data_IF_433591196441
#
_entry.id   IF_433591196441
#
_cell.length_a   1.000
_cell.length_b   1.000
_cell.length_c   1.000
_cell.angle_alpha   90.00
_cell.angle_beta   90.00
_cell.angle_gamma   90.00
#
_symmetry.space_group_name_H-M   'P 1'
#
loop_
_entity.id
_entity.type
_entity.pdbx_description
1 polymer ?
#
# COMPACT_ATOMS: atom_id res chain seq x y z
N UNK A 1 18.80 -3.77 -0.92
CA UNK A 1 17.28 -2.51 -1.10
C UNK A 1 18.01 -1.84 -0.33
N UNK A 2 18.10 -0.08 -0.25
CA UNK A 2 17.80 0.52 0.90
C UNK A 2 16.56 1.47 0.67
N UNK A 3 15.72 1.50 1.77
CA UNK A 3 14.48 1.97 2.18
C UNK A 3 14.03 3.04 2.95
N UNK A 4 13.05 3.95 2.44
CA UNK A 4 13.45 5.28 3.67
C UNK A 4 11.40 5.18 4.12
N UNK A 5 11.15 5.13 5.29
CA UNK A 5 9.80 5.33 5.68
C UNK A 5 9.45 6.22 6.28
N UNK A 6 8.47 7.05 5.76
CA UNK A 6 8.35 8.48 5.63
C UNK A 6 7.18 8.43 6.90
N UNK A 7 7.76 9.50 7.85
CA UNK A 7 6.80 9.44 9.32
C UNK A 7 6.14 10.74 9.66
N UNK A 8 4.41 10.81 9.37
CA UNK A 8 4.15 11.56 9.82
C UNK A 8 3.46 11.84 11.42
N UNK A 9 2.69 13.51 11.74
CA UNK A 9 2.32 12.68 13.19
C UNK A 9 0.97 12.04 12.85
N UNK A 10 0.83 11.41 13.90
CA UNK A 10 -0.47 10.61 14.15
C UNK A 10 0.05 9.09 13.67
N UNK A 11 1.28 9.02 12.91
CA UNK A 11 1.35 7.57 12.11
C UNK A 11 1.25 7.06 12.96
N UNK A 12 1.01 5.23 12.93
CA UNK A 12 1.33 4.27 14.32
C UNK A 12 1.36 2.87 13.54
N UNK A 13 1.85 2.99 12.37
CA UNK A 13 2.28 1.27 11.76
C UNK A 13 3.83 1.67 11.49
N UNK A 14 4.49 3.20 11.37
CA UNK A 14 6.26 3.17 11.13
C UNK A 14 7.07 1.88 11.10
N UNK A 15 6.82 1.80 12.50
CA UNK A 15 7.34 0.75 13.43
C UNK A 15 7.43 -1.00 12.95
N UNK A 16 6.45 -1.64 12.52
CA UNK A 16 5.68 -2.63 12.17
C UNK A 16 6.15 -2.78 10.46
N UNK A 17 6.15 -1.93 10.02
CA UNK A 17 6.69 -1.63 8.22
C UNK A 17 8.18 -1.26 8.65
N UNK A 18 9.15 -0.79 9.45
CA UNK A 18 10.45 -0.71 9.41
C UNK A 18 10.83 -2.13 9.50
N UNK A 19 10.23 -3.56 10.84
CA UNK A 19 10.61 -4.76 11.01
C UNK A 19 10.47 -5.26 10.12
N UNK A 20 8.97 -4.90 9.10
CA UNK A 20 9.36 -6.13 8.13
C UNK A 20 10.10 -6.31 7.11
N UNK A 21 10.60 -4.85 7.01
CA UNK A 21 11.67 -3.95 5.20
C UNK A 21 12.91 -5.06 6.29
N UNK A 22 13.19 -4.61 7.43
CA UNK A 22 14.60 -5.15 7.91
C UNK A 22 14.43 -7.01 8.01
N UNK A 23 13.46 -7.53 8.40
CA UNK A 23 13.24 -8.76 8.39
C UNK A 23 13.51 -9.25 7.21
N UNK A 24 12.97 -9.00 5.96
CA UNK A 24 13.10 -9.37 4.86
C UNK A 24 14.34 -9.14 4.08
N UNK A 25 14.50 -7.84 4.24
CA UNK A 25 15.52 -7.16 3.24
C UNK A 25 17.38 -7.12 3.94
N UNK A 26 17.27 -7.86 5.22
CA UNK A 26 18.61 -7.60 5.79
C UNK A 26 18.85 -6.31 6.68
N UNK A 27 18.03 -5.18 5.70
CA UNK A 27 18.69 -3.98 6.14
C UNK A 27 17.54 -2.70 7.24
N UNK A 28 18.28 -2.55 8.00
CA UNK A 28 17.35 -1.29 8.65
C UNK A 28 16.87 0.19 7.70
N UNK A 29 15.50 0.12 7.63
CA UNK A 29 15.40 1.22 6.43
C UNK A 29 15.30 2.46 7.35
N UNK A 30 15.38 4.06 6.78
CA UNK A 30 15.82 5.37 7.30
C UNK A 30 14.33 5.51 7.54
N UNK A 31 14.28 6.66 8.27
CA UNK A 31 13.08 6.93 8.95
C UNK A 31 13.38 8.54 8.68
N UNK A 32 12.25 8.89 8.32
CA UNK A 32 12.35 10.40 7.11
C UNK A 32 11.11 10.91 8.02
N UNK A 33 11.31 12.24 8.54
CA UNK A 33 9.92 13.01 8.83
C UNK A 33 9.08 13.58 7.90
N UNK A 34 8.21 13.94 7.56
CA UNK A 34 7.51 14.71 7.62
C UNK A 34 7.66 16.01 6.89
N UNK A 35 8.57 16.69 7.98
CA UNK A 35 9.19 18.07 8.11
C UNK A 35 10.46 17.90 6.96
N UNK A 36 11.06 17.39 6.82
CA UNK A 36 12.16 17.02 5.95
C UNK A 36 12.05 16.96 4.36
N UNK A 37 13.06 17.57 3.99
CA UNK A 37 12.67 18.05 2.10
C UNK A 37 13.55 17.32 1.33
N UNK A 38 14.22 16.45 1.80
CA UNK A 38 14.76 15.04 0.93
C UNK A 38 14.49 14.28 1.28
N UNK A 39 14.69 13.22 0.52
CA UNK A 39 15.44 11.58 0.71
C UNK A 39 16.34 11.60 1.21
N UNK A 40 16.97 10.06 1.86
CA UNK A 40 18.45 9.82 1.65
C UNK A 40 19.12 9.65 0.55
N UNK A 41 20.26 9.80 0.04
CA UNK A 41 20.86 9.48 -1.12
C UNK A 41 20.84 7.68 -1.47
N UNK A 42 20.58 7.47 -2.70
CA UNK A 42 20.49 5.97 -3.03
C UNK A 42 19.43 5.53 -2.21
N UNK A 43 18.25 6.27 -2.14
CA UNK A 43 16.71 5.42 -1.38
C UNK A 43 16.19 4.82 -3.04
N UNK A 44 16.22 3.35 -2.33
CA UNK A 44 15.56 2.76 -3.63
C UNK A 44 13.81 2.65 -3.69
N UNK A 45 13.59 2.40 -2.70
CA UNK A 45 12.28 2.08 -1.98
C UNK A 45 11.63 3.10 -0.54
N UNK A 46 10.12 4.11 -1.20
CA UNK A 46 9.99 4.68 -0.31
C UNK A 46 9.01 3.75 0.16
N UNK A 47 8.54 4.32 1.44
CA UNK A 47 7.07 3.59 2.05
C UNK A 47 6.62 4.56 2.84
N UNK A 48 5.23 5.01 2.53
CA UNK A 48 4.62 5.57 3.33
C UNK A 48 3.46 4.65 3.99
N UNK A 49 3.27 4.93 5.61
CA UNK A 49 2.80 3.56 6.51
C UNK A 49 1.28 3.78 6.62
N UNK A 50 0.81 2.79 7.19
CA UNK A 50 -0.40 3.36 7.85
C UNK A 50 -0.56 3.83 9.31
N UNK A 51 -1.99 4.56 9.72
CA UNK A 51 -1.96 5.25 10.93
C UNK A 51 -3.03 6.13 10.50
N UNK A 52 -3.18 7.28 11.57
CA UNK A 52 -3.49 8.19 11.08
C UNK A 52 -3.05 9.64 11.19
N UNK A 53 -2.72 10.32 9.91
CA UNK A 53 -1.97 11.12 9.78
C UNK A 53 -2.43 12.30 9.93
N UNK A 54 -2.07 13.12 11.06
CA UNK A 54 -2.54 14.60 11.72
C UNK A 54 -3.85 14.71 11.99
N UNK A 55 -4.60 13.27 13.19
CA UNK A 55 -5.02 13.22 13.27
C UNK A 55 -6.66 12.66 12.17
N UNK A 56 -6.28 12.36 11.04
CA UNK A 56 -6.93 12.11 9.74
C UNK A 56 -8.45 13.54 10.23
N UNK A 57 -7.88 14.62 10.45
CA UNK A 57 -8.85 15.83 10.03
C UNK A 57 -8.72 15.94 8.76
N UNK A 58 -10.31 17.24 8.86
CA UNK A 58 -10.79 17.35 6.91
C UNK A 58 -10.93 15.95 6.35
N UNK A 59 -10.04 15.07 5.79
CA UNK A 59 -10.22 14.03 4.94
C UNK A 59 -9.13 13.41 5.07
N UNK A 60 -8.90 12.03 5.62
CA UNK A 60 -7.74 10.97 5.37
C UNK A 60 -6.48 11.56 4.65
N UNK A 61 -5.46 11.48 5.20
CA UNK A 61 -4.59 11.89 3.96
C UNK A 61 -3.80 13.56 3.66
N UNK A 62 -4.95 13.95 3.58
CA UNK A 62 -5.32 15.69 3.11
C UNK A 62 -4.16 16.48 3.27
N UNK A 63 -3.64 16.80 4.45
CA UNK A 63 -2.88 16.96 5.30
C UNK A 63 -1.29 16.34 4.76
N UNK A 64 -1.22 15.21 4.83
CA UNK A 64 -0.39 14.47 5.16
C UNK A 64 0.50 14.77 3.05
N UNK A 65 -0.74 14.80 2.64
CA UNK A 65 -0.37 14.87 1.07
C UNK A 65 0.59 16.31 0.71
N UNK A 66 0.49 17.38 1.51
CA UNK A 66 0.85 18.27 1.48
C UNK A 66 2.82 18.62 2.35
N UNK A 67 2.65 17.45 3.09
CA UNK A 67 3.85 18.20 3.96
C UNK A 67 5.26 17.88 2.98
N UNK A 68 6.04 18.96 3.42
CA UNK A 68 7.48 19.46 2.83
C UNK A 68 7.84 18.29 2.38
N UNK A 69 8.09 16.75 2.91
CA UNK A 69 8.77 15.53 2.49
C UNK A 69 8.26 14.99 0.68
N UNK A 70 6.73 15.00 0.97
CA UNK A 70 6.16 14.76 -0.29
C UNK A 70 6.80 15.23 -1.60
N UNK A 71 7.37 16.69 -1.78
CA UNK A 71 7.95 16.90 -3.28
C UNK A 71 8.81 16.37 -3.43
N UNK A 72 9.73 15.84 -2.36
CA UNK A 72 10.67 14.72 -2.75
C UNK A 72 10.24 13.25 -3.35
N UNK A 73 9.45 12.60 -2.42
CA UNK A 73 8.24 11.15 -2.65
C UNK A 73 7.63 11.44 -3.98
N UNK A 74 7.16 12.34 -4.40
CA UNK A 74 6.55 12.90 -5.90
C UNK A 74 8.08 12.61 -6.71
N UNK A 75 8.81 13.19 -6.47
CA UNK A 75 10.10 13.37 -7.19
C UNK A 75 10.32 11.91 -7.35
N UNK A 76 10.59 11.24 -6.39
CA UNK A 76 10.93 10.21 -6.49
C UNK A 76 10.39 8.85 -7.13
N UNK A 77 9.22 8.82 -7.23
CA UNK A 77 8.30 8.11 -7.96
C UNK A 77 8.38 8.79 -9.50
N UNK A 78 8.09 10.20 -9.69
CA UNK A 78 8.87 10.75 -11.19
C UNK A 78 9.70 9.67 -12.16
N UNK A 79 11.03 9.61 -11.21
CA UNK A 79 12.36 9.15 -12.11
C UNK A 79 11.89 7.57 -11.59
N UNK A 80 10.65 7.13 -11.52
CA UNK A 80 11.17 5.33 -11.67
C UNK A 80 11.33 5.00 -9.92
N UNK A 81 11.56 5.67 -9.08
CA UNK A 81 11.91 4.92 -7.55
C UNK A 81 10.57 4.34 -7.44
N UNK A 82 10.93 2.97 -6.49
CA UNK A 82 9.78 2.87 -6.36
C UNK A 82 8.93 2.89 -4.98
N UNK A 83 7.57 3.16 -5.23
CA UNK A 83 6.85 3.96 -4.02
C UNK A 83 5.24 2.80 -3.42
N UNK A 84 5.47 2.71 -2.14
CA UNK A 84 4.58 2.03 -1.44
C UNK A 84 3.80 2.96 -0.72
N UNK A 85 2.06 2.64 -0.59
CA UNK A 85 1.23 3.04 0.88
C UNK A 85 0.63 2.45 1.04
N UNK A 86 0.40 1.73 2.11
CA UNK A 86 -0.31 1.18 3.21
C UNK A 86 -1.23 1.87 4.06
N UNK A 87 -2.63 1.53 3.84
CA UNK A 87 -3.57 2.35 4.39
C UNK A 87 -3.81 3.42 4.29
N UNK A 88 -3.39 4.41 5.24
CA UNK A 88 -3.07 5.99 5.39
C UNK A 88 -2.29 6.18 4.65
N UNK A 89 -1.20 5.07 3.91
CA UNK A 89 -0.58 5.65 3.27
C UNK A 89 -0.97 5.45 1.54
N UNK A 90 -1.61 4.89 1.50
CA UNK A 90 -2.79 4.63 0.10
C UNK A 90 -3.56 6.05 -0.24
N UNK A 91 -3.96 6.31 1.10
CA UNK A 91 -5.09 7.51 1.21
C UNK A 91 -3.91 8.58 0.68
N UNK A 92 -2.86 8.97 1.66
CA UNK A 92 -2.14 10.04 1.38
C UNK A 92 -1.83 10.35 -0.35
N UNK A 93 -1.48 8.76 -0.76
CA UNK A 93 -0.85 8.85 -2.29
C UNK A 93 -2.33 9.16 -3.50
N UNK A 94 -3.49 9.01 -2.79
CA UNK A 94 -4.60 9.73 -3.55
C UNK A 94 -5.06 10.94 -3.66
N UNK A 95 -4.56 11.58 -2.24
CA UNK A 95 -4.64 12.93 -2.20
C UNK A 95 -3.46 13.79 -2.88
N UNK A 96 -2.27 13.22 -3.10
CA UNK A 96 -1.43 13.72 -3.76
C UNK A 96 -1.18 13.84 -5.02
N UNK A 97 -2.31 13.04 -5.84
CA UNK A 97 -2.76 12.76 -6.88
C UNK A 97 -1.32 11.97 -7.30
N UNK A 98 -0.93 10.89 -6.89
CA UNK A 98 0.30 10.00 -7.23
C UNK A 98 -0.29 8.93 -7.55
N UNK A 99 -1.55 8.30 -7.32
CA UNK A 99 -2.33 6.69 -7.38
C UNK A 99 -4.18 7.80 -8.04
N UNK A 100 -4.32 7.19 -8.80
CA UNK A 100 -5.81 7.16 -9.58
C UNK A 100 -6.86 7.15 -8.04
N UNK A 101 -8.15 7.62 -8.16
CA UNK A 101 -9.37 7.28 -7.72
C UNK A 101 -9.33 8.10 -5.62
N UNK A 102 -10.21 7.41 -5.27
CA UNK A 102 -10.34 8.24 -3.87
C UNK A 102 -10.41 7.13 -2.67
N UNK A 103 -10.15 6.85 -1.59
CA UNK A 103 -10.37 6.30 -0.21
C UNK A 103 -11.76 7.22 0.43
N UNK A 104 -13.13 6.15 0.58
CA UNK A 104 -14.16 6.88 1.37
C UNK A 104 -14.60 6.11 2.28
N UNK A 105 -15.82 6.78 3.10
CA UNK A 105 -15.97 5.86 4.16
C UNK A 105 -16.03 4.50 3.65
N UNK A 106 -16.38 3.72 4.38
CA UNK A 106 -16.74 2.52 4.52
C UNK A 106 -17.87 2.30 4.21
N UNK A 107 -18.70 1.46 3.46
CA UNK A 107 -20.04 1.34 3.06
C UNK A 107 -21.00 1.17 4.38
N UNK A 108 -20.59 0.57 5.44
CA UNK A 108 -21.14 -0.04 6.60
C UNK A 108 -21.16 1.46 7.68
N UNK A 109 -19.84 2.67 7.44
CA UNK A 109 -20.27 3.88 7.97
C UNK A 109 -19.12 3.10 9.69
N UNK A 110 -18.90 1.90 9.64
CA UNK A 110 -18.08 1.41 10.29
C UNK A 110 -16.40 1.19 10.25
N UNK A 111 -15.79 1.44 11.97
CA UNK A 111 -14.39 1.17 11.67
C UNK A 111 -14.32 -0.59 11.45
N UNK A 112 -13.55 -1.15 10.56
CA UNK A 112 -13.27 -2.40 10.36
C UNK A 112 -11.91 -2.67 11.07
N UNK A 113 -11.44 -3.92 11.87
CA UNK A 113 -10.04 -4.26 12.12
C UNK A 113 -10.75 -6.00 12.01
N UNK A 114 -9.99 -6.60 10.81
CA UNK A 114 -10.21 -7.76 11.19
C UNK A 114 -9.15 -8.34 10.19
N UNK A 115 -8.33 -10.20 9.89
CA UNK A 115 -8.07 -10.20 8.50
C UNK A 115 -9.09 -10.62 7.64
N UNK A 116 -8.99 -9.75 6.46
CA UNK A 116 -9.18 -10.40 4.74
C UNK A 116 -8.73 -11.37 3.87
N UNK A 117 -8.89 -11.75 3.17
CA UNK A 117 -8.65 -12.12 1.63
C UNK A 117 -8.31 -11.78 1.04
N UNK A 118 -6.79 -11.58 0.47
CA UNK A 118 -7.02 -11.15 -0.78
C UNK A 118 -6.20 -11.58 -2.19
N UNK A 119 -7.35 -11.29 -3.26
CA UNK A 119 -6.15 -12.48 -4.47
C UNK A 119 -5.52 -11.90 -5.07
N UNK A 120 -4.48 -12.29 -5.79
CA UNK A 120 -3.25 -11.67 -6.41
C UNK A 120 -3.81 -11.42 -7.83
N UNK A 121 -4.07 -10.29 -8.40
CA UNK A 121 -4.46 -10.05 -9.69
C UNK A 121 -3.24 -10.49 -10.77
N UNK A 122 -1.85 -10.15 -10.57
CA UNK A 122 -1.18 -10.69 -11.34
C UNK A 122 0.58 -10.57 -10.60
N UNK A 123 1.30 -11.73 -11.08
CA UNK A 123 2.43 -11.54 -10.12
C UNK A 123 3.65 -10.78 -10.96
N UNK A 124 3.64 -10.48 -12.03
CA UNK A 124 4.84 -9.68 -12.86
C UNK A 124 5.20 -8.61 -12.36
N UNK A 125 4.74 -7.97 -11.28
CA UNK A 125 5.58 -6.65 -11.31
C UNK A 125 6.76 -7.15 -9.57
N UNK A 126 6.76 -5.44 -9.52
CA UNK A 126 7.92 -5.38 -7.85
C UNK A 126 7.57 -5.44 -6.69
N UNK A 127 5.68 -5.41 -6.65
CA UNK A 127 5.28 -5.53 -5.55
C UNK A 127 4.25 -7.22 -5.67
N UNK A 128 4.52 -7.52 -6.48
CA UNK A 128 3.79 -8.68 -6.40
C UNK A 128 4.79 -10.13 -6.87
N UNK A 129 5.51 -9.90 -7.55
CA UNK A 129 6.30 -11.06 -7.79
C UNK A 129 7.02 -12.01 -7.04
N UNK A 130 7.02 -11.83 -5.81
CA UNK A 130 6.77 -12.25 -4.33
C UNK A 130 6.05 -13.61 -4.91
N UNK A 131 4.59 -13.53 -4.96
CA UNK A 131 3.19 -14.43 -4.90
C UNK A 131 3.23 -15.23 -6.30
N UNK A 132 1.73 -15.76 -6.49
CA UNK A 132 1.51 -16.09 -8.00
C UNK A 132 0.41 -15.59 -8.28
N UNK A 133 -0.04 -15.34 -9.41
CA UNK A 133 -1.13 -14.74 -9.85
C UNK A 133 -2.23 -15.82 -9.65
N UNK A 134 -3.43 -15.46 -9.41
CA UNK A 134 -4.57 -16.19 -8.31
C UNK A 134 -4.30 -16.42 -7.24
N UNK A 135 -2.96 -16.59 -6.45
CA UNK A 135 -2.86 -16.87 -5.18
C UNK A 135 -3.58 -16.35 -4.35
N UNK A 136 -4.33 -16.73 -3.26
CA UNK A 136 -5.45 -15.60 -2.21
C UNK A 136 -3.94 -15.88 -0.83
N UNK A 137 -3.66 -14.55 -0.61
CA UNK A 137 -3.45 -14.43 0.79
C UNK A 137 -4.30 -14.26 2.07
N UNK A 138 -4.26 -14.34 3.19
CA UNK A 138 -4.39 -13.40 4.40
C UNK A 138 -3.83 -12.44 5.16
N UNK A 139 -4.19 -11.21 5.06
CA UNK A 139 -3.83 -10.17 5.26
C UNK A 139 -4.78 -9.43 6.16
N UNK A 140 -4.39 -8.40 7.11
CA UNK A 140 -5.55 -7.92 8.31
C UNK A 140 -5.68 -6.44 7.56
N UNK A 141 -7.12 -6.03 8.01
CA UNK A 141 -7.33 -4.52 8.00
C UNK A 141 -7.96 -3.64 9.12
N UNK A 142 -7.25 -2.28 9.34
CA UNK A 142 -7.38 -1.58 10.33
C UNK A 142 -7.73 0.09 9.87
N UNK A 143 -9.37 -0.16 9.22
CA UNK A 143 -10.00 0.82 8.67
C UNK A 143 -11.27 1.81 8.71
N UNK A 144 -11.59 2.83 8.69
CA UNK A 144 -12.82 3.79 8.73
C UNK A 144 -13.48 3.93 7.33
N UNK A 145 -12.00 4.66 6.41
CA UNK A 145 -11.72 4.87 5.07
C UNK A 145 -11.30 3.84 4.46
N UNK A 146 -11.75 2.76 3.86
CA UNK A 146 -11.07 1.88 2.87
C UNK A 146 -11.86 1.60 1.55
N UNK A 147 -12.71 2.19 1.88
CA UNK A 147 -13.69 2.45 0.03
C UNK A 147 -13.22 2.91 -1.12
N UNK A 148 -12.67 2.36 -2.11
CA UNK A 148 -11.45 2.64 -3.03
C UNK A 148 -12.83 3.33 -3.87
N UNK A 149 -13.05 4.34 -4.76
CA UNK A 149 -14.00 4.80 -5.38
C UNK A 149 -13.15 5.64 -6.51
N UNK A 150 -13.37 5.46 -7.61
CA UNK A 150 -12.97 6.42 -8.40
C UNK A 150 -14.28 6.62 -9.94
N UNK A 151 -14.22 7.52 -10.72
CA UNK A 151 -14.82 7.22 -12.20
C UNK A 151 -14.60 6.21 -13.11
N UNK A 152 -15.91 5.76 -13.59
CA UNK A 152 -16.14 4.97 -14.99
C UNK A 152 -14.86 4.82 -15.56
N UNK A 153 -14.40 5.76 -16.39
CA UNK A 153 -13.49 5.73 -17.27
C UNK A 153 -11.56 5.06 -16.50
N UNK A 154 -11.72 5.90 -15.12
CA UNK A 154 -10.48 5.45 -14.66
C UNK A 154 -10.54 3.77 -13.38
N UNK A 155 -12.14 3.64 -13.56
CA UNK A 155 -12.27 2.16 -13.60
C UNK A 155 -11.86 1.14 -14.45
N UNK A 156 -12.00 1.92 -15.68
CA UNK A 156 -12.26 0.84 -17.34
C UNK A 156 -10.62 1.09 -17.22
N UNK A 157 -9.98 1.70 -16.96
CA UNK A 157 -8.39 1.67 -17.71
C UNK A 157 -7.60 1.19 -16.37
N UNK A 158 -7.83 1.07 -15.23
CA UNK A 158 -7.04 0.05 -14.23
C UNK A 158 -7.37 -1.20 -14.75
N UNK A 159 -8.75 -1.62 -14.86
CA UNK A 159 -8.63 -3.30 -14.94
C UNK A 159 -8.11 -3.39 -16.63
N UNK A 160 -8.55 -2.56 -18.10
CA UNK A 160 -7.84 -2.93 -19.28
C UNK A 160 -6.03 -3.52 -19.15
N UNK A 161 -5.65 -2.41 -18.41
CA UNK A 161 -3.61 -2.29 -17.91
C UNK A 161 -3.52 -2.80 -17.14
N UNK A 162 -4.55 -3.72 -16.20
CA UNK A 162 -4.16 -4.65 -15.32
C UNK A 162 -3.31 -3.91 -14.10
N UNK A 163 -4.09 -2.31 -13.73
CA UNK A 163 -2.78 -1.93 -12.58
C UNK A 163 -4.06 -2.21 -11.33
N UNK A 164 -5.06 -2.95 -10.99
CA UNK A 164 -5.79 -3.80 -9.91
C UNK A 164 -4.60 -5.10 -9.82
N UNK A 165 -4.07 -4.73 -8.22
CA UNK A 165 -2.92 -5.46 -8.36
C UNK A 165 -3.59 -6.99 -7.02
N UNK A 166 -4.40 -6.07 -6.37
CA UNK A 166 -5.35 -6.92 -5.07
C UNK A 166 -6.40 -6.57 -4.75
N UNK A 167 -7.41 -7.81 -4.91
CA UNK A 167 -8.71 -7.60 -4.70
C UNK A 167 -9.23 -8.53 -3.26
N UNK A 168 -10.16 -7.64 -2.14
CA UNK A 168 -11.19 -8.13 -1.83
C UNK A 168 -11.58 -9.68 -1.96
N UNK A 169 -11.32 -11.03 -2.04
CA UNK A 169 -12.04 -12.28 -1.90
C UNK A 169 -12.59 -13.52 -0.95
N UNK A 170 -13.13 -14.08 -1.77
CA UNK A 170 -13.52 -15.64 -0.42
C UNK A 170 -12.41 -16.03 -0.06
N UNK A 171 -12.03 -17.34 0.54
CA UNK A 171 -10.53 -17.91 0.78
C UNK A 171 -10.63 -19.17 -0.38
N UNK A 172 -11.51 -19.02 -1.04
CA UNK A 172 -11.33 -19.84 -2.18
C UNK A 172 -10.88 -19.06 -3.55
N UNK A 173 -10.80 -17.73 -3.56
CA UNK A 173 -10.56 -16.70 -4.34
C UNK A 173 -11.45 -16.16 -5.52
N UNK A 174 -12.76 -16.79 -5.13
CA UNK A 174 -14.12 -16.36 -5.71
C UNK A 174 -14.05 -14.64 -5.15
N UNK A 175 -14.57 -13.61 -6.03
CA UNK A 175 -15.23 -12.61 -5.91
C UNK A 175 -16.62 -12.11 -5.25
N UNK A 176 -16.97 -12.62 -4.49
CA UNK A 176 -17.97 -12.14 -3.36
C UNK A 176 -18.57 -10.67 -2.73
N UNK A 177 -19.71 -10.62 -3.18
CA UNK A 177 -20.04 -9.51 -2.54
C UNK A 177 -19.79 -9.39 -0.61
N UNK A 178 -20.32 -10.30 -0.39
CA UNK A 178 -19.67 -10.54 1.27
C UNK A 178 -18.29 -10.48 1.79
N UNK A 179 -17.17 -10.63 1.11
CA UNK A 179 -16.03 -10.29 1.08
C UNK A 179 -15.01 -8.94 1.28
N UNK A 180 -16.14 -8.20 0.29
CA UNK A 180 -15.58 -6.69 0.22
C UNK A 180 -16.20 -5.86 0.77
N UNK A 181 -15.11 -6.05 2.42
CA UNK A 181 -15.48 -5.53 3.52
C UNK A 181 -15.75 -4.26 4.05
N UNK A 182 -15.38 -3.61 2.64
CA UNK A 182 -15.64 -1.73 2.94
C UNK A 182 -16.35 -1.22 1.76
N UNK A 183 -16.67 -2.01 0.83
CA UNK A 183 -17.89 -1.73 -0.63
C UNK A 183 -16.76 -1.18 -1.48
N UNK A 184 -15.67 -1.56 -1.70
CA UNK A 184 -14.85 -0.66 -2.73
C UNK A 184 -15.48 -1.43 -4.23
N UNK A 185 -15.35 -0.33 -4.94
CA UNK A 185 -15.24 -0.75 -6.47
C UNK A 185 -14.73 -1.76 -6.80
N UNK A 186 -15.66 -3.05 -7.46
CA UNK A 186 -14.91 -4.10 -8.15
C UNK A 186 -14.07 -4.76 -7.30
N UNK A 187 -14.56 -4.44 -5.24
CA UNK A 187 -13.32 -5.27 -4.41
C UNK A 187 -12.20 -4.76 -4.58
N UNK A 188 -11.71 -3.51 -4.97
CA UNK A 188 -10.13 -3.34 -5.34
C UNK A 188 -9.73 -2.94 -3.90
N UNK A 189 -8.95 -3.63 -3.40
CA UNK A 189 -8.07 -3.59 -2.56
C UNK A 189 -6.61 -3.16 -2.98
N UNK A 190 -6.12 -2.85 -3.98
CA UNK A 190 -4.50 -2.16 -4.35
C UNK A 190 -4.83 -1.87 -5.58
N UNK A 191 -4.16 -0.74 -6.31
CA UNK A 191 -3.90 -0.26 -7.55
C UNK A 191 -2.48 -0.05 -7.33
N UNK A 192 -2.38 0.21 -9.08
CA UNK A 192 -0.58 0.82 -9.62
C UNK A 192 -1.21 2.01 -9.88
N UNK A 193 -0.29 3.13 -10.17
CA UNK A 193 0.33 4.19 -10.91
C UNK A 193 0.39 3.78 -12.17
N UNK A 194 0.38 4.49 -13.39
CA UNK A 194 0.45 4.62 -14.35
C UNK A 194 1.86 3.66 -15.05
N UNK A 195 2.96 3.51 -14.61
CA UNK A 195 4.10 4.12 -14.46
C UNK A 195 4.49 2.45 -13.96
N UNK A 196 3.48 1.83 -13.24
CA UNK A 196 3.75 0.73 -11.85
C UNK A 196 4.92 0.65 -11.44
N UNK A 197 5.32 1.84 -11.10
CA UNK A 197 6.25 1.92 -10.04
C UNK A 197 5.62 2.72 -8.38
N UNK A 198 4.31 2.87 -8.12
CA UNK A 198 3.38 3.54 -7.00
C UNK A 198 2.50 2.19 -6.76
N UNK A 199 2.29 1.80 -5.69
CA UNK A 199 1.32 0.83 -5.65
C UNK A 199 0.77 1.48 -4.04
N UNK A 200 -0.26 1.79 -4.00
CA UNK A 200 -1.32 2.33 -2.81
C UNK A 200 -2.32 0.55 -2.49
N UNK A 201 -2.21 0.09 -1.14
CA UNK A 201 -3.25 -0.83 -1.06
C UNK A 201 -3.76 -0.65 0.65
N UNK A 202 -5.11 -1.40 1.09
CA UNK A 202 -5.99 -0.56 2.21
C UNK A 202 -5.34 -1.60 3.61
N UNK A 203 -5.12 -3.03 2.92
CA UNK A 203 -4.78 -4.12 3.71
C UNK A 203 -3.23 -3.96 3.93
N UNK A 204 -2.82 -4.52 5.21
CA UNK A 204 -1.97 -4.12 6.46
C UNK A 204 -0.89 -5.82 5.64
N UNK A 205 0.15 -6.07 4.75
CA UNK A 205 0.92 -6.62 4.68
C UNK A 205 1.62 -7.03 5.53
N UNK A 206 2.93 -6.06 6.68
CA UNK A 206 3.65 -6.01 7.58
C UNK A 206 3.25 -6.52 8.62
N UNK A 207 2.00 -6.79 8.82
CA UNK A 207 1.62 -7.13 9.95
C UNK A 207 1.15 -8.35 10.22
N UNK A 208 1.60 -9.09 8.50
CA UNK A 208 1.22 -10.67 8.20
C UNK A 208 2.58 -11.05 7.95
N UNK A 209 4.25 -10.40 8.31
CA UNK A 209 5.07 -10.77 7.59
C UNK A 209 6.10 -11.82 8.52
N UNK A 210 5.44 -12.18 9.54
CA UNK A 210 5.96 -13.29 10.41
C UNK A 210 5.11 -14.15 11.06
N UNK A 211 5.67 -15.40 11.53
CA UNK A 211 4.74 -16.30 12.31
C UNK A 211 5.02 -15.69 13.73
N UNK A 212 5.08 -15.00 13.92
CA UNK A 212 4.67 -14.72 15.53
C UNK A 212 3.83 -13.55 15.33
N UNK A 213 2.98 -13.10 14.59
CA UNK A 213 1.95 -12.54 13.88
C UNK A 213 0.63 -12.83 13.66
N UNK A 214 1.00 -14.27 13.61
CA UNK A 214 -0.75 -15.18 12.83
C UNK A 214 0.07 -15.53 11.55
N UNK A 215 0.62 -15.18 10.82
CA UNK A 215 0.75 -15.87 9.42
C UNK A 215 1.80 -14.83 8.99
N UNK A 216 2.37 -15.41 7.37
CA UNK A 216 3.58 -14.79 7.15
C UNK A 216 2.95 -14.99 5.63
N UNK A 217 1.84 -14.74 5.12
CA UNK A 217 1.06 -13.97 4.14
C UNK A 217 1.66 -12.66 3.15
N UNK A 218 1.96 -11.71 4.09
CA UNK A 218 2.38 -10.33 3.76
C UNK A 218 3.53 -10.71 3.13
N UNK A 219 4.65 -11.24 3.31
CA UNK A 219 5.60 -11.64 3.48
C UNK A 219 5.91 -11.53 2.05
N UNK A 220 5.47 -12.23 1.22
CA UNK A 220 5.55 -11.81 -0.62
C UNK A 220 5.84 -10.68 -1.17
N UNK A 221 5.36 -9.90 -0.56
CA UNK A 221 4.87 -8.73 -1.24
C UNK A 221 6.44 -7.73 -0.94
N UNK A 222 7.10 -7.70 0.29
CA UNK A 222 8.67 -7.35 0.89
C UNK A 222 9.38 -8.66 -0.17
N UNK A 223 9.47 -9.72 -0.12
CA UNK A 223 9.98 -10.39 -0.75
C UNK A 223 10.56 -9.86 -2.45
N UNK A 224 9.21 -9.77 -3.25
CA UNK A 224 9.35 -9.10 -4.01
C UNK A 224 9.94 -8.30 -4.66
N UNK A 225 9.70 -6.95 -3.37
CA UNK A 225 10.68 -6.16 -3.85
C UNK A 225 12.21 -6.17 -3.53
N UNK A 226 12.79 -7.18 -2.66
CA UNK A 226 13.89 -7.75 -1.91
C UNK A 226 14.23 -7.88 -3.43
N UNK A 227 13.66 -9.16 -4.04
CA UNK A 227 14.18 -9.74 -5.03
C UNK A 227 14.30 -9.00 -7.14
N UNK A 228 13.15 -8.26 -7.05
CA UNK A 228 13.55 -7.00 -7.74
C UNK A 228 14.52 -6.02 -7.61
N UNK A 229 15.29 -5.42 -6.79
CA UNK A 229 16.59 -5.07 -6.47
C UNK A 229 17.69 -5.89 -7.07
N UNK A 230 17.95 -7.23 -6.56
CA UNK A 230 18.66 -7.97 -6.41
C UNK A 230 18.89 -8.20 -8.04
N UNK A 231 17.89 -8.46 -8.91
CA UNK A 231 18.31 -8.64 -10.48
C UNK A 231 18.82 -7.32 -11.56
N UNK A 232 18.56 -6.01 -10.80
CA UNK A 232 18.80 -5.24 -11.03
C UNK A 232 20.12 -4.41 -11.10
N UNK A 233 20.87 -5.48 -9.86
CA UNK A 233 21.95 -5.35 -9.92
C UNK A 233 23.42 -6.04 -10.24
#
# INVERSE_FOLDING_TARGET
MKSAVVVFPGINRERDMARALKLISGREPAMVWHADTSLPAGTDLVVVPGGFSYGDYLRCGAIAARAPIMGAVSAHAERGGLLLGICNGFQILCEAGLLPGVLMRNAALKFICHDVYLRIERSDTPFTRGYNAGQVIRVPVAHGEGNYVADEATIARLESEGRVLFRYAAPDGTLEAAFNVNGATNAIAGVLNETGNVLGMMPHPENHAEAALGSTDGRGLFAGLVDHFKQAA
#
